data_IF_664123966222
#
_entry.id   IF_664123966222
#
_cell.length_a   1.000
_cell.length_b   1.000
_cell.length_c   1.000
_cell.angle_alpha   90.00
_cell.angle_beta   90.00
_cell.angle_gamma   90.00
#
_symmetry.space_group_name_H-M   'P 1'
#
loop_
_entity.id
_entity.type
_entity.pdbx_description
1 polymer ?
#
# COMPACT_ATOMS: atom_id res chain seq x y z
N UNK A 1 -12.05 19.69 -0.69
CA UNK A 1 -10.46 19.48 -0.67
C UNK A 1 -9.90 18.31 -0.46
N UNK A 2 -9.44 17.30 -1.53
CA UNK A 2 -9.25 16.20 -2.42
C UNK A 2 -7.91 15.80 -0.99
N UNK A 3 -7.79 14.90 0.09
CA UNK A 3 -6.81 14.57 0.76
C UNK A 3 -6.19 13.31 -0.02
N UNK A 4 -4.71 13.40 0.25
CA UNK A 4 -4.07 12.12 -0.76
C UNK A 4 -4.56 10.72 0.01
N UNK A 5 -4.03 11.15 1.39
CA UNK A 5 -4.57 9.70 1.94
C UNK A 5 -5.35 10.20 3.93
N UNK A 6 -5.90 9.63 3.72
CA UNK A 6 -7.07 10.18 4.79
C UNK A 6 -6.89 9.36 6.14
N UNK A 7 -6.38 9.96 6.90
CA UNK A 7 -5.49 9.19 8.29
C UNK A 7 -6.57 8.98 9.19
N UNK A 8 -6.21 7.70 10.10
CA UNK A 8 -6.75 6.80 10.36
C UNK A 8 -6.03 6.69 11.74
N UNK A 9 -6.84 6.59 12.97
CA UNK A 9 -6.05 5.81 14.58
C UNK A 9 -5.74 4.38 14.01
N UNK A 10 -4.76 4.31 15.13
CA UNK A 10 -4.60 3.19 15.56
C UNK A 10 -5.05 1.55 15.85
N UNK A 11 -6.52 2.41 16.56
CA UNK A 11 -7.45 1.66 17.18
C UNK A 11 -8.59 1.42 16.08
N UNK A 12 -8.99 2.01 15.13
CA UNK A 12 -9.63 1.85 13.71
C UNK A 12 -8.92 0.83 13.02
N UNK A 13 -7.44 1.12 12.83
CA UNK A 13 -6.97 0.41 11.85
C UNK A 13 -7.07 -0.89 12.23
N UNK A 14 -6.68 -1.37 13.51
CA UNK A 14 -7.07 -3.01 14.17
C UNK A 14 -8.05 -3.27 14.46
N UNK A 15 -8.99 -2.52 14.48
CA UNK A 15 -10.21 -2.74 14.24
C UNK A 15 -10.51 -3.02 12.65
N UNK A 16 -10.41 -2.94 12.52
CA UNK A 16 -10.47 -3.05 10.25
C UNK A 16 -9.80 -3.86 10.03
N UNK A 17 -8.63 -4.27 10.30
CA UNK A 17 -7.56 -4.62 9.66
C UNK A 17 -7.53 -6.18 9.76
N UNK A 18 -7.63 -7.17 9.56
CA UNK A 18 -7.18 -8.55 10.32
C UNK A 18 -6.23 -8.99 9.54
N UNK A 19 -5.45 -8.88 8.62
CA UNK A 19 -4.61 -9.59 8.45
C UNK A 19 -3.60 -8.51 8.37
N UNK A 20 -2.52 -8.63 9.61
CA UNK A 20 -1.43 -7.31 10.30
C UNK A 20 -0.71 -7.95 10.56
N UNK A 21 0.54 -7.91 10.74
CA UNK A 21 1.58 -8.29 11.74
C UNK A 21 3.18 -7.63 11.51
N UNK A 22 4.05 -7.14 12.12
CA UNK A 22 4.97 -6.71 12.63
C UNK A 22 6.28 -6.96 11.67
N UNK A 23 6.12 -7.99 11.51
CA UNK A 23 7.21 -8.92 10.66
C UNK A 23 6.60 -9.38 9.70
N UNK A 24 7.66 -9.56 8.09
CA UNK A 24 7.18 -10.29 7.13
C UNK A 24 7.31 -11.81 7.53
N UNK A 25 8.11 -12.29 8.46
CA UNK A 25 8.43 -13.80 9.01
C UNK A 25 6.66 -14.00 9.47
N UNK A 26 6.36 -13.11 10.17
CA UNK A 26 5.18 -13.81 11.00
C UNK A 26 3.86 -13.64 9.78
N UNK A 27 4.26 -12.83 9.22
CA UNK A 27 3.35 -13.13 7.77
C UNK A 27 3.02 -14.58 7.22
N UNK A 28 4.26 -14.98 6.58
CA UNK A 28 4.79 -16.20 5.75
C UNK A 28 4.13 -17.34 7.38
N UNK A 29 4.41 -17.14 8.57
CA UNK A 29 4.13 -18.31 9.23
C UNK A 29 2.56 -18.36 9.88
N UNK A 30 1.91 -17.26 9.74
CA UNK A 30 0.90 -17.30 9.91
C UNK A 30 -0.55 -17.10 8.69
N UNK A 31 -0.08 -17.36 8.09
CA UNK A 31 -1.20 -16.26 6.74
C UNK A 31 -0.79 -17.45 5.67
N UNK A 32 -2.00 -17.58 4.78
CA UNK A 32 -1.55 -18.17 3.07
C UNK A 32 -0.73 -17.00 2.25
N UNK A 33 0.17 -17.64 1.94
CA UNK A 33 0.50 -16.66 0.71
C UNK A 33 0.55 -17.03 -0.80
N UNK A 34 0.95 -15.88 -1.35
CA UNK A 34 1.54 -15.65 -2.75
C UNK A 34 2.57 -14.88 -3.16
N UNK A 35 3.65 -14.65 -3.94
CA UNK A 35 4.17 -13.39 -4.19
C UNK A 35 3.78 -12.97 -5.99
N UNK A 36 4.00 -11.80 -5.65
CA UNK A 36 3.32 -10.88 -7.24
C UNK A 36 4.91 -10.48 -7.38
N UNK A 37 4.75 -10.76 -9.03
CA UNK A 37 5.82 -10.07 -9.60
C UNK A 37 5.40 -9.55 -11.40
N UNK A 38 5.98 -8.35 -11.78
CA UNK A 38 5.78 -7.67 -12.42
C UNK A 38 6.51 -6.01 -12.80
N UNK A 39 6.01 -5.38 -13.68
CA UNK A 39 5.94 -3.93 -14.16
C UNK A 39 5.64 -3.42 -13.05
N UNK A 40 6.32 -1.74 -13.17
CA UNK A 40 5.34 -0.89 -12.18
C UNK A 40 4.42 -0.24 -12.74
N UNK A 41 3.86 -0.30 -14.03
CA UNK A 41 2.60 -0.03 -14.82
C UNK A 41 1.54 -1.34 -14.45
N UNK A 42 2.10 -2.48 -14.70
CA UNK A 42 0.82 -3.42 -14.03
C UNK A 42 0.93 -3.44 -12.69
N UNK A 43 1.49 -3.14 -11.58
CA UNK A 43 1.51 -2.77 -10.28
C UNK A 43 0.28 -2.10 -9.94
N UNK A 44 0.41 -0.83 -10.56
CA UNK A 44 -0.82 0.25 -10.56
C UNK A 44 -2.00 -0.09 -11.18
N UNK A 45 -1.84 -0.54 -12.37
CA UNK A 45 -3.03 -1.15 -13.02
C UNK A 45 -3.95 -2.18 -11.71
N UNK A 46 -2.83 -3.26 -11.45
CA UNK A 46 -3.47 -4.19 -10.36
C UNK A 46 -4.15 -3.85 -9.24
N UNK A 47 -3.81 -2.38 -8.51
CA UNK A 47 -4.00 -2.14 -7.08
C UNK A 47 -5.07 -0.85 -7.50
N UNK A 48 -5.51 -0.27 -8.91
CA UNK A 48 -6.47 0.07 -8.71
C UNK A 48 -7.19 -0.50 -8.70
N UNK A 49 -7.67 -1.77 -10.20
CA UNK A 49 -8.68 -2.32 -10.03
C UNK A 49 -8.95 -3.35 -8.46
N UNK A 50 -7.80 -3.54 -7.93
CA UNK A 50 -8.32 -4.27 -6.25
C UNK A 50 -8.82 -3.19 -5.26
N UNK A 51 -8.72 -2.02 -5.54
CA UNK A 51 -9.24 -0.80 -4.80
C UNK A 51 -10.35 -0.42 -5.30
N UNK A 52 -10.91 -0.47 -6.48
CA UNK A 52 -12.13 -0.43 -7.10
C UNK A 52 -13.08 -1.95 -6.42
N UNK A 53 -12.32 -3.05 -6.40
CA UNK A 53 -13.16 -4.46 -6.32
C UNK A 53 -13.54 -4.27 -4.55
N UNK A 54 -12.79 -3.39 -3.61
CA UNK A 54 -12.77 -3.90 -2.16
C UNK A 54 -13.63 -2.14 -1.74
N UNK A 55 -13.28 -1.08 -2.68
CA UNK A 55 -14.27 0.61 -2.63
C UNK A 55 -13.04 1.11 -1.77
N UNK A 56 -13.00 2.43 -1.04
CA UNK A 56 -12.88 3.23 -0.76
C UNK A 56 -12.32 2.93 0.95
N UNK A 57 -13.44 2.51 1.25
CA UNK A 57 -14.00 2.26 3.20
C UNK A 57 -13.26 0.78 2.96
N UNK A 58 -12.89 0.29 2.50
CA UNK A 58 -12.14 -0.99 2.84
C UNK A 58 -10.66 -1.19 2.13
N UNK A 59 -10.16 0.05 2.02
CA UNK A 59 -8.88 0.13 1.80
C UNK A 59 -7.93 0.86 2.48
N UNK A 60 -7.02 0.45 3.17
CA UNK A 60 -5.79 0.77 3.72
C UNK A 60 -4.48 0.55 3.67
N UNK A 61 -3.37 1.58 3.54
CA UNK A 61 -2.29 1.63 3.66
C UNK A 61 -1.25 1.94 4.68
N UNK A 62 -0.59 1.59 5.19
CA UNK A 62 0.73 2.33 5.94
C UNK A 62 1.44 3.22 5.24
N UNK A 63 1.95 4.29 5.86
CA UNK A 63 2.32 5.87 5.04
C UNK A 63 3.87 6.08 6.19
N UNK A 64 5.33 5.59 5.93
CA UNK A 64 5.85 6.26 7.07
C UNK A 64 6.43 7.28 7.04
N UNK A 65 6.35 8.39 6.15
CA UNK A 65 7.04 9.58 5.25
C UNK A 65 7.32 9.87 6.70
N UNK A 66 6.15 10.63 7.54
CA UNK A 66 5.89 11.53 8.94
C UNK A 66 6.43 10.99 9.89
N UNK A 67 7.09 9.40 9.88
CA UNK A 67 8.06 9.24 11.09
C UNK A 67 9.63 9.30 10.64
N UNK A 68 9.70 9.57 9.22
CA UNK A 68 11.44 9.72 9.06
C UNK A 68 11.90 11.08 9.51
N UNK A 69 13.41 11.07 9.80
CA UNK A 69 13.82 12.15 9.75
C UNK A 69 14.17 13.21 8.70
N UNK A 70 14.66 14.23 9.51
CA UNK A 70 14.38 15.20 8.30
C UNK A 70 15.70 15.20 7.49
N UNK A 71 16.44 14.21 7.27
CA UNK A 71 17.88 13.92 6.55
C UNK A 71 17.31 12.74 5.49
N UNK A 72 16.35 11.88 6.12
CA UNK A 72 15.48 10.87 5.09
C UNK A 72 14.51 11.49 4.10
N UNK A 73 14.00 12.55 4.67
CA UNK A 73 12.78 13.16 3.89
C UNK A 73 13.14 14.20 3.04
N UNK A 74 14.34 14.52 2.94
CA UNK A 74 15.17 15.41 2.12
C UNK A 74 15.57 14.47 0.86
N UNK A 75 16.16 13.24 1.40
CA UNK A 75 16.91 12.09 0.41
C UNK A 75 15.57 11.93 -0.71
N UNK A 76 14.31 11.66 0.41
CA UNK A 76 13.23 11.14 -0.34
C UNK A 76 12.66 12.23 -1.42
N UNK A 77 12.47 12.95 -1.28
CA UNK A 77 12.23 14.38 -2.18
C UNK A 77 13.15 14.32 -3.26
N UNK A 78 14.42 14.18 -3.22
CA UNK A 78 15.14 14.18 -4.25
C UNK A 78 15.17 13.16 -5.26
N UNK A 79 14.75 11.73 -4.92
CA UNK A 79 14.69 10.79 -5.69
C UNK A 79 13.37 10.69 -6.48
N UNK A 80 12.33 11.06 -5.57
CA UNK A 80 10.69 11.07 -6.79
C UNK A 80 10.59 12.08 -8.24
N UNK A 81 9.57 11.82 -8.68
CA UNK A 81 9.23 12.87 -9.76
C UNK A 81 8.27 14.35 -9.35
N UNK A 82 8.67 15.12 -10.32
CA UNK A 82 7.86 16.05 -10.32
C UNK A 82 6.14 16.12 -9.93
N UNK A 83 5.76 14.93 -10.54
CA UNK A 83 4.32 14.78 -10.02
C UNK A 83 4.11 14.37 -8.95
N UNK A 84 4.92 13.39 -8.04
CA UNK A 84 5.00 12.81 -7.28
C UNK A 84 5.17 13.83 -5.56
N UNK A 85 6.41 14.67 -6.28
CA UNK A 85 6.51 15.87 -5.55
C UNK A 85 5.41 16.43 -5.10
N UNK A 86 4.42 17.19 -5.99
CA UNK A 86 3.14 17.97 -5.74
C UNK A 86 2.56 17.17 -4.78
N UNK A 87 2.31 15.76 -4.78
CA UNK A 87 1.33 15.00 -4.35
C UNK A 87 1.96 15.00 -2.96
N UNK A 88 3.27 14.52 -2.72
CA UNK A 88 4.00 14.73 -1.44
C UNK A 88 3.73 15.98 -0.72
N UNK A 89 4.19 17.25 -1.55
CA UNK A 89 3.61 19.06 -0.93
C UNK A 89 2.01 18.79 -0.28
N UNK A 90 1.12 18.42 -0.87
CA UNK A 90 -0.18 18.26 -0.94
C UNK A 90 -0.73 17.48 0.56
N UNK A 91 0.08 16.72 0.76
CA UNK A 91 0.38 16.20 1.85
C UNK A 91 0.94 16.27 3.02
N UNK A 92 1.83 17.06 2.72
CA UNK A 92 2.31 17.87 3.92
C UNK A 92 1.71 18.96 4.48
N UNK A 93 0.75 19.85 3.50
CA UNK A 93 0.53 20.73 3.74
C UNK A 93 -0.76 20.38 4.41
N UNK A 94 -1.46 18.80 4.45
CA UNK A 94 -2.71 19.03 4.89
C UNK A 94 -2.64 18.11 6.66
N UNK A 95 -1.36 17.24 6.85
CA UNK A 95 -1.38 16.31 7.99
C UNK A 95 0.48 16.29 8.32
N UNK A 96 0.42 16.53 9.58
CA UNK A 96 1.97 16.87 10.05
C UNK A 96 1.91 15.65 11.54
N UNK A 97 1.14 15.05 11.61
CA UNK A 97 0.90 14.04 12.91
C UNK A 97 1.89 12.56 12.31
N UNK A 98 2.40 12.13 13.49
CA UNK A 98 3.25 10.95 13.19
C UNK A 98 2.42 9.58 13.21
N UNK A 99 1.13 9.87 12.73
CA UNK A 99 0.27 8.27 12.52
C UNK A 99 1.07 7.80 11.23
N UNK A 100 1.43 6.41 11.14
CA UNK A 100 1.78 5.58 10.14
C UNK A 100 0.01 5.62 8.76
N UNK A 101 -0.82 5.12 9.69
CA UNK A 101 -2.28 4.48 9.08
C UNK A 101 -3.13 5.37 8.58
N UNK A 102 -3.48 4.95 7.25
CA UNK A 102 -4.25 5.98 6.36
C UNK A 102 -5.54 4.93 5.46
N UNK A 103 -6.32 5.59 5.43
CA UNK A 103 -7.09 5.15 3.97
C UNK A 103 -6.56 5.30 2.67
N UNK A 104 -6.55 4.41 1.71
CA UNK A 104 -6.18 4.62 0.60
C UNK A 104 -6.92 5.79 -0.40
N UNK A 105 -6.84 6.15 -1.35
CA UNK A 105 -7.47 7.09 -2.10
C UNK A 105 -7.23 7.06 -3.56
N UNK A 106 -8.05 6.66 -4.61
CA UNK A 106 -7.58 6.81 -5.95
C UNK A 106 -6.24 7.33 -6.33
N UNK A 107 -6.44 8.70 -6.14
CA UNK A 107 -5.44 9.56 -6.41
C UNK A 107 -3.92 9.10 -5.58
N UNK A 108 -3.76 8.60 -4.76
CA UNK A 108 -2.73 8.27 -4.12
C UNK A 108 -1.90 6.64 -4.54
N UNK A 109 -2.91 6.01 -5.16
CA UNK A 109 -2.18 4.25 -5.67
C UNK A 109 -1.03 4.76 -6.59
N UNK A 110 -1.44 5.58 -7.35
CA UNK A 110 0.51 6.01 -8.92
C UNK A 110 1.18 5.88 -7.40
N UNK A 111 1.06 6.90 -6.71
CA UNK A 111 2.19 7.61 -5.49
C UNK A 111 3.03 6.69 -4.73
N UNK A 112 1.95 5.68 -4.29
CA UNK A 112 2.54 4.83 -3.06
C UNK A 112 3.01 3.71 -3.44
N UNK A 113 2.32 3.84 -4.79
CA UNK A 113 2.99 2.33 -5.36
C UNK A 113 4.57 2.96 -6.18
N UNK A 114 5.08 4.03 -7.05
CA UNK A 114 5.86 3.81 -7.36
C UNK A 114 6.72 4.18 -6.13
N UNK A 115 7.11 4.66 -5.23
CA UNK A 115 7.68 4.51 -3.87
C UNK A 115 7.88 3.30 -3.56
N UNK A 116 7.32 2.22 -3.74
CA UNK A 116 7.38 1.25 -3.37
C UNK A 116 8.42 0.01 -4.31
N UNK A 117 7.87 0.11 -5.69
CA UNK A 117 8.36 -0.27 -6.96
C UNK A 117 9.87 0.17 -6.89
N UNK A 118 10.02 1.42 -6.55
CA UNK A 118 11.51 1.92 -7.21
C UNK A 118 12.02 1.98 -5.89
N UNK A 119 11.70 1.44 -4.57
CA UNK A 119 12.63 1.55 -3.46
C UNK A 119 12.93 2.48 -2.63
N UNK A 120 11.94 3.33 -2.66
CA UNK A 120 12.87 4.77 -2.30
C UNK A 120 11.71 4.59 -0.43
N UNK A 121 10.42 3.93 -0.39
CA UNK A 121 9.80 3.79 0.82
C UNK A 121 8.44 2.73 0.59
N UNK A 122 9.05 1.77 0.97
CA UNK A 122 7.71 0.66 0.90
C UNK A 122 6.76 0.79 1.85
N UNK A 123 5.38 0.83 1.10
CA UNK A 123 4.30 0.59 1.96
C UNK A 123 3.43 -0.59 2.16
N UNK A 124 2.50 -1.02 2.76
CA UNK A 124 1.93 -2.18 2.91
C UNK A 124 0.22 -2.13 2.70
N UNK A 125 -0.13 -2.81 1.60
CA UNK A 125 -1.65 -1.91 1.54
C UNK A 125 -2.64 -2.98 1.57
N UNK A 126 -3.72 -2.68 2.79
CA UNK A 126 -4.50 -3.86 3.17
C UNK A 126 -5.84 -3.52 2.82
N UNK A 127 -6.63 -4.29 2.30
CA UNK A 127 -8.12 -4.40 1.67
C UNK A 127 -8.66 -5.60 2.87
N UNK A 128 -10.01 -5.26 2.88
CA UNK A 128 -10.84 -5.93 4.14
C UNK A 128 -12.24 -5.92 3.74
N UNK A 129 -12.79 -5.67 2.05
CA UNK A 129 -13.89 -6.74 1.88
C UNK A 129 -13.44 -7.98 1.54
N UNK A 130 -12.74 -7.86 0.86
CA UNK A 130 -11.97 -9.56 0.62
C UNK A 130 -10.24 -9.67 1.24
N UNK A 131 -10.61 -9.94 2.54
CA UNK A 131 -9.05 -9.54 3.19
C UNK A 131 -7.70 -10.13 3.04
N UNK A 132 -6.92 -9.02 2.50
CA UNK A 132 -5.99 -9.42 1.48
C UNK A 132 -4.62 -8.25 2.14
N UNK A 133 -3.74 -8.73 2.37
CA UNK A 133 -2.65 -8.06 2.31
C UNK A 133 -1.28 -7.62 1.69
N UNK A 134 -1.08 -6.51 0.81
CA UNK A 134 0.08 -6.72 -0.03
C UNK A 134 1.44 -5.93 0.43
N UNK A 135 2.98 -6.24 0.91
CA UNK A 135 3.68 -6.09 1.60
C UNK A 135 4.81 -5.72 0.03
N UNK A 136 5.03 -4.09 0.11
CA UNK A 136 5.60 -3.55 -0.49
C UNK A 136 7.63 -4.01 -0.09
N UNK A 137 7.76 -4.50 -1.32
CA UNK A 137 9.16 -5.19 -1.08
C UNK A 137 10.40 -5.03 -2.30
N UNK A 138 11.46 -5.29 -1.83
CA UNK A 138 12.71 -5.39 -3.30
C UNK A 138 12.43 -6.08 -4.29
N UNK A 139 12.93 -5.56 -5.79
CA UNK A 139 12.80 -5.73 -6.90
C UNK A 139 11.38 -6.49 -7.58
N UNK A 140 10.60 -5.59 -7.17
CA UNK A 140 9.01 -5.30 -7.84
C UNK A 140 8.37 -7.02 -7.34
N UNK A 141 8.67 -7.38 -6.26
CA UNK A 141 8.57 -9.15 -6.04
C UNK A 141 7.82 -9.15 -4.46
N UNK A 142 6.20 -8.44 -4.65
CA UNK A 142 5.68 -8.34 -3.36
C UNK A 142 4.90 -9.75 -3.13
N UNK A 143 4.93 -9.62 -1.46
CA UNK A 143 4.29 -11.02 -1.07
C UNK A 143 2.94 -10.66 -1.24
N UNK A 144 1.65 -11.31 -1.10
CA UNK A 144 0.49 -10.82 -0.77
C UNK A 144 0.23 -11.70 -0.17
N UNK A 145 -0.41 -11.49 1.46
CA UNK A 145 -1.33 -12.50 2.33
C UNK A 145 -2.76 -12.87 2.27
N UNK A 146 -3.01 -13.62 2.84
CA UNK A 146 -5.01 -13.94 2.72
C UNK A 146 -5.16 -14.77 3.75
N UNK A 147 -6.24 -15.24 4.33
CA UNK A 147 -7.12 -16.55 4.93
C UNK A 147 -7.09 -17.53 3.96
N UNK A 148 -8.06 -16.69 3.12
CA UNK A 148 -8.74 -18.34 2.82
C UNK A 148 -8.86 -18.02 0.98
N UNK A 149 -9.16 -19.40 0.39
CA UNK A 149 -9.11 -19.23 -1.03
C UNK A 149 -9.79 -18.40 -2.29
N UNK A 150 -11.32 -18.25 -1.45
CA UNK A 150 -12.16 -17.44 -2.08
C UNK A 150 -11.15 -16.25 -2.13
N UNK A 151 -11.13 -15.43 -1.41
CA UNK A 151 -10.45 -13.79 -1.23
C UNK A 151 -9.43 -13.99 -2.21
N UNK A 152 -8.55 -14.87 -1.93
CA UNK A 152 -7.38 -14.46 -3.41
C UNK A 152 -8.02 -14.74 -4.70
N UNK A 153 -8.86 -15.81 -4.77
CA UNK A 153 -9.42 -15.97 -6.00
C UNK A 153 -9.90 -14.70 -6.51
N UNK A 154 -10.28 -13.90 -5.41
CA UNK A 154 -11.39 -12.27 -6.19
C UNK A 154 -10.22 -11.86 -7.03
N UNK A 155 -8.45 -11.71 -6.40
CA UNK A 155 -7.58 -10.92 -6.93
C UNK A 155 -7.21 -11.71 -8.27
N UNK A 156 -6.99 -12.82 -8.22
CA UNK A 156 -7.04 -14.08 -9.32
C UNK A 156 -7.24 -13.37 -10.89
N UNK A 157 -8.95 -13.17 -10.13
CA UNK A 157 -9.89 -12.76 -11.10
C UNK A 157 -9.59 -11.47 -11.95
N UNK A 158 -9.18 -10.69 -11.41
CA UNK A 158 -8.49 -9.29 -11.58
C UNK A 158 -7.53 -9.55 -13.35
N UNK A 159 -7.68 -9.26 -14.69
CA UNK A 159 -7.23 -9.19 -15.54
C UNK A 159 -6.22 -8.10 -15.40
N UNK A 160 -4.95 -8.84 -15.43
CA UNK A 160 -3.84 -7.93 -15.34
C UNK A 160 -2.40 -8.54 -15.45
N UNK A 161 -1.15 -7.98 -16.16
CA UNK A 161 0.02 -8.42 -16.34
C UNK A 161 0.91 -9.11 -15.24
N UNK A 162 0.76 -9.10 -14.05
CA UNK A 162 1.20 -9.58 -12.71
C UNK A 162 1.23 -10.92 -12.65
N UNK A 163 2.63 -11.60 -12.37
CA UNK A 163 2.40 -13.35 -12.19
C UNK A 163 2.54 -13.52 -10.75
N UNK A 164 1.64 -14.47 -10.84
CA UNK A 164 1.45 -14.80 -9.11
C UNK A 164 2.46 -15.91 -9.37
N UNK A 165 2.64 -15.96 -7.65
CA UNK A 165 3.67 -17.76 -7.88
C UNK A 165 3.42 -18.37 -6.60
#
# INVERSE_FOLDING_TARGET
MNEILIPISNKEFKEKVTIRFNSINDGFNNYNNKTIEGTEEAFISFLQEAFELNGAENSYVDFYYNVLNDEDKKKLKELINDEDKILLEKFEKNYHEKNIYFKLTKESIPFITRLSTREILFSTIYFTKYPCTIWGNYNKSFPIFYHDNNDIQQYLNIKNELQFF
#
